data_IF_346419642927
#
_entry.id   IF_346419642927
#
_cell.length_a   1.000
_cell.length_b   1.000
_cell.length_c   1.000
_cell.angle_alpha   90.00
_cell.angle_beta   90.00
_cell.angle_gamma   90.00
#
_symmetry.space_group_name_H-M   'P 1'
#
loop_
_entity.id
_entity.type
_entity.pdbx_description
1 polymer ?
#
# COMPACT_ATOMS: atom_id res chain seq x y z
N UNK A 1 34.59 -7.17 -41.60
CA UNK A 1 34.93 -6.13 -41.21
C UNK A 1 33.65 -5.25 -40.78
N UNK A 2 32.96 -5.27 -41.71
CA UNK A 2 31.22 -4.86 -41.96
C UNK A 2 30.45 -5.29 -40.55
N UNK A 3 30.53 -6.37 -40.18
CA UNK A 3 29.63 -7.45 -39.33
C UNK A 3 29.53 -6.76 -37.64
N UNK A 4 31.05 -6.19 -37.57
CA UNK A 4 31.11 -5.40 -36.13
C UNK A 4 30.32 -4.40 -36.10
N UNK A 5 30.20 -3.10 -37.49
CA UNK A 5 29.90 -1.84 -37.15
C UNK A 5 27.86 -2.50 -37.03
N UNK A 6 27.68 -3.28 -37.48
CA UNK A 6 26.36 -3.60 -37.48
C UNK A 6 25.66 -3.97 -36.38
N UNK A 7 26.49 -4.57 -35.50
CA UNK A 7 26.38 -5.45 -34.29
C UNK A 7 26.61 -4.14 -32.85
N UNK A 8 27.29 -2.91 -33.29
CA UNK A 8 27.49 -2.20 -32.30
C UNK A 8 26.22 -1.04 -32.13
N UNK A 9 25.74 -0.75 -33.48
CA UNK A 9 24.59 0.03 -33.38
C UNK A 9 23.13 -0.38 -32.36
N UNK A 10 23.18 -2.29 -32.92
CA UNK A 10 21.94 -3.00 -32.49
C UNK A 10 22.04 -2.71 -30.81
N UNK A 11 23.65 -2.60 -30.19
CA UNK A 11 23.61 -3.06 -29.07
C UNK A 11 23.68 -1.47 -28.43
N UNK A 12 24.00 -0.23 -29.04
CA UNK A 12 23.88 0.96 -29.17
C UNK A 12 22.29 1.02 -28.44
N UNK A 13 21.42 0.93 -29.55
CA UNK A 13 19.78 1.15 -29.56
C UNK A 13 19.59 0.39 -28.34
N UNK A 14 19.66 -0.90 -27.82
CA UNK A 14 19.29 -1.88 -26.86
C UNK A 14 19.44 -1.02 -25.14
N UNK A 15 20.92 -0.34 -25.59
CA UNK A 15 21.07 0.11 -24.12
C UNK A 15 20.69 1.83 -24.16
N UNK A 16 20.32 2.45 -25.09
CA UNK A 16 19.83 3.56 -25.00
C UNK A 16 18.05 3.43 -24.92
N UNK A 17 17.42 2.58 -25.40
CA UNK A 17 16.15 2.58 -24.97
C UNK A 17 15.86 1.73 -23.38
N UNK A 18 16.79 0.61 -22.89
CA UNK A 18 16.67 0.71 -21.99
C UNK A 18 17.24 1.68 -20.60
N UNK A 19 17.72 2.54 -21.16
CA UNK A 19 18.26 3.72 -20.43
C UNK A 19 17.00 5.45 -20.32
N UNK A 20 16.68 5.17 -22.02
CA UNK A 20 15.53 5.98 -21.85
C UNK A 20 14.06 5.52 -21.64
N UNK A 21 13.94 4.43 -21.38
CA UNK A 21 12.87 3.55 -20.95
C UNK A 21 12.87 3.34 -19.05
N UNK A 22 13.88 4.25 -18.77
CA UNK A 22 14.20 4.32 -16.82
C UNK A 22 14.19 5.61 -16.80
N UNK A 23 13.12 6.63 -17.34
CA UNK A 23 12.91 7.60 -17.10
C UNK A 23 11.68 7.27 -16.53
N UNK A 24 11.10 7.31 -15.29
CA UNK A 24 10.52 7.47 -14.27
C UNK A 24 9.09 7.41 -14.90
N UNK A 25 8.82 5.62 -15.14
CA UNK A 25 7.39 5.32 -14.68
C UNK A 25 7.48 4.73 -13.42
N UNK A 26 6.81 4.30 -12.57
CA UNK A 26 6.78 3.57 -11.08
C UNK A 26 7.09 2.14 -12.42
N UNK A 27 7.67 1.37 -12.02
CA UNK A 27 7.92 -0.24 -12.76
C UNK A 27 6.63 -0.76 -12.04
N UNK A 28 5.50 -0.77 -12.14
CA UNK A 28 4.59 -1.08 -11.40
C UNK A 28 4.31 -2.67 -12.50
N UNK A 29 4.19 -3.78 -11.50
CA UNK A 29 4.08 -4.98 -11.51
C UNK A 29 3.16 -5.53 -12.96
N UNK A 30 2.58 -5.63 -13.54
CA UNK A 30 1.83 -5.82 -14.54
C UNK A 30 1.01 -7.12 -14.46
N UNK A 31 1.78 -8.07 -14.23
CA UNK A 31 1.06 -9.62 -14.04
C UNK A 31 -0.43 -9.11 -12.20
N UNK A 32 0.75 -8.41 -11.23
CA UNK A 32 0.07 -8.38 -10.09
C UNK A 32 -1.15 -7.44 -10.10
N UNK A 33 -0.89 -6.54 -10.69
CA UNK A 33 -2.00 -5.17 -11.34
C UNK A 33 -3.39 -6.49 -12.16
N UNK A 34 -2.81 -6.94 -13.17
CA UNK A 34 -3.90 -8.20 -13.60
C UNK A 34 -4.74 -8.45 -12.71
N UNK A 35 -3.88 -9.49 -11.83
CA UNK A 35 -4.53 -10.14 -10.97
C UNK A 35 -5.25 -9.47 -9.98
N UNK A 36 -5.17 -8.03 -9.23
CA UNK A 36 -5.59 -7.32 -8.79
C UNK A 36 -6.55 -7.02 -9.14
N UNK A 37 -7.05 -6.07 -10.42
CA UNK A 37 -8.32 -5.85 -10.98
C UNK A 37 -9.44 -7.51 -11.31
N UNK A 38 -8.81 -8.60 -11.71
CA UNK A 38 -9.45 -9.81 -11.90
C UNK A 38 -10.28 -10.08 -10.39
N UNK A 39 -9.80 -10.07 -8.82
CA UNK A 39 -10.28 -10.08 -7.52
C UNK A 39 -11.27 -8.80 -7.53
N UNK A 40 -10.83 -7.53 -8.04
CA UNK A 40 -12.11 -6.83 -7.95
C UNK A 40 -13.33 -7.06 -8.85
N UNK A 41 -13.16 -7.45 -9.62
CA UNK A 41 -14.31 -7.77 -10.93
C UNK A 41 -14.97 -8.72 -9.73
N UNK A 42 -14.36 -9.96 -9.37
CA UNK A 42 -15.05 -11.10 -8.98
C UNK A 42 -15.64 -10.51 -7.59
N UNK A 43 -15.28 -9.46 -6.70
CA UNK A 43 -15.77 -8.78 -5.53
C UNK A 43 -17.08 -8.02 -6.03
N UNK A 44 -17.01 -7.30 -6.98
CA UNK A 44 -18.51 -6.89 -7.41
C UNK A 44 -19.46 -7.55 -7.98
N UNK A 45 -19.27 -8.68 -8.32
CA UNK A 45 -19.87 -9.87 -8.59
C UNK A 45 -20.44 -11.16 -7.63
N UNK A 46 -19.58 -11.14 -6.47
CA UNK A 46 -20.25 -11.73 -4.89
C UNK A 46 -20.51 -10.80 -4.19
N UNK A 47 -20.18 -9.16 -4.39
CA UNK A 47 -21.60 -8.35 -3.87
C UNK A 47 -22.66 -8.20 -4.02
N UNK A 48 -22.74 -8.10 -5.35
CA UNK A 48 -23.96 -7.96 -6.03
C UNK A 48 -25.28 -9.00 -5.76
N UNK A 49 -24.73 -10.46 -5.78
CA UNK A 49 -25.38 -11.52 -5.53
C UNK A 49 -25.35 -11.46 -4.16
N UNK A 50 -24.66 -11.36 -3.02
CA UNK A 50 -24.80 -11.74 -1.72
C UNK A 50 -26.20 -10.66 -1.13
N UNK A 51 -26.07 -9.08 -1.82
CA UNK A 51 -26.81 -8.36 -1.54
C UNK A 51 -28.33 -8.29 -2.21
N UNK A 52 -28.49 -9.19 -2.63
CA UNK A 52 -30.00 -9.63 -2.89
C UNK A 52 -30.09 -8.89 -4.72
N UNK A 53 -29.12 -8.01 -5.59
CA UNK A 53 -29.52 -6.98 -6.93
C UNK A 53 -29.00 -5.42 -6.06
N UNK A 54 -28.40 -5.39 -4.88
CA UNK A 54 -28.27 -3.42 -4.19
C UNK A 54 -27.12 -2.75 -5.70
N UNK A 55 -27.73 -2.95 -6.55
CA UNK A 55 -26.79 -1.56 -7.49
C UNK A 55 -25.65 -0.61 -6.55
N UNK A 56 -26.86 -0.07 -5.26
CA UNK A 56 -26.11 0.80 -5.00
C UNK A 56 -24.83 0.58 -3.69
N UNK A 57 -25.08 -0.27 -3.53
CA UNK A 57 -24.05 -1.43 -2.68
C UNK A 57 -22.42 -1.65 -3.44
N UNK A 58 -22.99 -2.20 -4.61
CA UNK A 58 -21.76 -1.66 -5.96
C UNK A 58 -21.37 -0.78 -6.33
N UNK A 59 -22.34 0.00 -6.53
CA UNK A 59 -21.90 1.34 -7.08
C UNK A 59 -20.91 2.08 -5.67
N UNK A 60 -20.64 1.88 -4.67
CA UNK A 60 -20.15 2.50 -3.44
C UNK A 60 -18.83 1.74 -3.59
N UNK A 61 -18.90 0.22 -3.62
CA UNK A 61 -17.46 -0.47 -3.68
C UNK A 61 -17.01 0.02 -4.88
N UNK A 62 -17.13 0.12 -6.26
CA UNK A 62 -16.58 0.63 -7.26
C UNK A 62 -16.12 2.03 -6.92
N UNK A 63 -16.86 2.86 -6.26
CA UNK A 63 -16.01 4.30 -5.75
C UNK A 63 -14.83 4.51 -4.82
N UNK A 64 -15.10 3.42 -4.14
CA UNK A 64 -13.72 3.05 -2.93
C UNK A 64 -12.52 2.25 -4.10
N UNK A 65 -13.09 1.51 -5.05
CA UNK A 65 -11.95 1.50 -5.69
C UNK A 65 -10.91 2.09 -6.72
N UNK A 66 -11.67 3.02 -7.12
CA UNK A 66 -11.53 4.23 -7.76
C UNK A 66 -10.39 5.00 -6.86
N UNK A 67 -11.27 5.51 -5.44
CA UNK A 67 -10.70 5.82 -4.37
C UNK A 67 -8.78 5.34 -4.34
N UNK A 68 -9.33 4.10 -4.26
CA UNK A 68 -8.17 3.33 -3.52
C UNK A 68 -6.67 3.31 -4.95
N UNK A 69 -7.26 3.28 -6.07
CA UNK A 69 -6.41 3.16 -6.67
C UNK A 69 -5.11 5.00 -7.43
N UNK A 70 -6.44 5.99 -7.26
CA UNK A 70 -6.19 7.43 -6.83
C UNK A 70 -4.69 7.44 -6.05
N UNK A 71 -5.24 6.67 -4.66
CA UNK A 71 -4.14 6.72 -3.57
C UNK A 71 -3.02 5.90 -3.74
N UNK A 72 -2.70 4.37 -4.31
CA UNK A 72 -1.77 3.61 -5.27
C UNK A 72 -1.12 4.62 -5.82
N UNK A 73 -1.56 5.68 -6.81
CA UNK A 73 -0.85 6.00 -7.72
C UNK A 73 -0.27 7.27 -7.20
N UNK A 74 -0.70 8.02 -6.23
CA UNK A 74 -0.13 9.11 -5.78
C UNK A 74 0.79 8.39 -5.00
N UNK A 75 0.69 7.56 -3.33
CA UNK A 75 1.83 6.96 -2.62
C UNK A 75 3.36 6.42 -3.93
N UNK A 76 2.61 5.88 -4.76
CA UNK A 76 3.68 5.29 -6.31
C UNK A 76 4.78 5.91 -6.63
N UNK A 77 4.17 7.24 -6.35
CA UNK A 77 4.90 8.18 -6.61
C UNK A 77 6.31 9.04 -5.15
N UNK A 78 6.09 8.66 -4.43
CA UNK A 78 7.12 8.66 -3.11
C UNK A 78 7.97 7.95 -2.84
N UNK A 79 9.35 8.66 -3.15
CA UNK A 79 10.67 7.25 -2.24
C UNK A 79 10.45 7.06 -1.26
N UNK A 80 11.13 5.41 -1.05
CA UNK A 80 10.88 4.88 -0.13
C UNK A 80 11.55 6.13 0.62
N UNK A 81 12.54 6.52 0.19
CA UNK A 81 13.31 6.77 1.68
C UNK A 81 12.75 8.15 2.67
N UNK A 82 11.34 8.69 2.21
CA UNK A 82 11.11 9.99 2.53
C UNK A 82 9.87 8.94 4.06
N UNK A 83 9.02 7.63 3.05
CA UNK A 83 8.58 7.22 4.43
C UNK A 83 9.43 6.34 5.48
N UNK A 84 10.85 6.16 5.18
CA UNK A 84 11.60 6.09 6.80
C UNK A 84 12.10 7.14 7.46
N UNK A 85 12.30 8.33 6.97
CA UNK A 85 12.22 9.32 7.95
C UNK A 85 10.82 9.40 8.59
N UNK A 86 9.66 9.61 8.35
CA UNK A 86 8.49 9.46 8.61
C UNK A 86 7.97 8.30 9.67
N UNK A 87 8.78 7.19 9.37
CA UNK A 87 7.77 6.07 9.89
C UNK A 87 7.55 6.15 11.30
N UNK A 88 8.53 6.72 11.93
CA UNK A 88 8.09 7.18 13.77
C UNK A 88 7.10 7.88 13.89
N UNK A 89 6.82 8.72 13.21
CA UNK A 89 5.93 9.62 12.99
C UNK A 89 3.95 8.99 12.60
N UNK A 90 4.35 8.30 11.95
CA UNK A 90 3.20 7.57 11.43
C UNK A 90 2.86 6.51 12.25
N UNK A 91 3.59 5.56 12.87
CA UNK A 91 3.51 5.09 14.21
C UNK A 91 2.98 5.55 15.01
N UNK A 92 3.73 6.42 15.74
CA UNK A 92 2.80 7.26 16.84
C UNK A 92 1.65 7.60 16.74
N UNK A 93 1.50 8.08 15.32
CA UNK A 93 -0.34 8.71 15.15
C UNK A 93 -0.69 7.40 14.55
N UNK A 94 -0.57 5.96 14.31
CA UNK A 94 -1.38 5.06 14.45
C UNK A 94 -1.29 4.47 16.09
N UNK A 95 -1.09 4.69 16.57
CA UNK A 95 -0.46 4.18 18.32
C UNK A 95 -1.83 5.05 18.72
N UNK A 96 -1.51 6.28 18.27
CA UNK A 96 -2.86 7.54 18.89
C UNK A 96 -4.20 7.42 18.14
N UNK A 97 -4.54 6.94 17.05
CA UNK A 97 -5.86 6.71 16.30
C UNK A 97 -6.18 5.15 17.17
N UNK A 98 -5.50 4.33 17.63
CA UNK A 98 -6.01 2.87 18.51
C UNK A 98 -6.30 3.41 19.65
N UNK A 99 -5.37 4.13 20.44
CA UNK A 99 -6.20 4.50 21.41
C UNK A 99 -7.47 5.33 21.47
N UNK A 100 -7.31 6.19 20.63
CA UNK A 100 -8.62 7.11 20.36
C UNK A 100 -9.36 6.34 19.97
N UNK A 101 -9.59 4.99 19.22
CA UNK A 101 -10.35 4.01 19.17
C UNK A 101 -11.02 3.04 20.35
N UNK A 102 -10.50 3.55 21.64
CA UNK A 102 -10.80 2.70 23.06
C UNK A 102 -12.10 4.09 23.45
N UNK A 103 -11.65 4.78 23.15
CA UNK A 103 -12.72 6.26 23.52
C UNK A 103 -14.21 6.73 23.02
N UNK A 104 -14.04 6.72 21.51
CA UNK A 104 -14.66 6.90 20.73
C UNK A 104 -15.15 5.75 19.61
N UNK A 105 -14.76 4.94 19.60
CA UNK A 105 -14.99 3.87 18.52
C UNK A 105 -16.01 3.36 18.80
N UNK A 106 -17.25 3.05 17.67
CA UNK A 106 -18.17 2.98 17.48
C UNK A 106 -18.60 0.90 17.36
N UNK A 107 -19.44 0.69 18.22
CA UNK A 107 -19.80 -0.47 18.33
C UNK A 107 -20.35 -1.36 17.08
N UNK A 108 -19.79 -2.22 16.13
CA UNK A 108 -19.96 -2.68 15.34
C UNK A 108 -20.14 -4.44 15.31
N UNK A 109 -21.04 -5.11 14.97
CA UNK A 109 -21.33 -6.49 15.96
C UNK A 109 -20.27 -6.86 16.87
N UNK A 110 -20.88 -6.34 17.80
CA UNK A 110 -19.90 -6.38 19.64
C UNK A 110 -18.61 -6.34 19.45
N UNK A 111 -18.05 -5.71 18.71
CA UNK A 111 -16.58 -4.62 18.72
C UNK A 111 -16.37 -3.10 18.22
N UNK A 112 -16.11 -2.12 18.97
CA UNK A 112 -15.44 -1.07 19.14
C UNK A 112 -13.75 -1.45 18.46
N UNK A 113 -14.02 -1.07 16.95
CA UNK A 113 -12.99 -1.00 16.16
C UNK A 113 -13.14 0.17 15.04
N UNK A 114 -14.19 0.63 14.83
CA UNK A 114 -14.73 1.69 13.80
C UNK A 114 -14.78 2.47 14.48
N UNK A 115 -14.11 3.92 13.66
CA UNK A 115 -14.31 5.24 14.28
C UNK A 115 -15.50 5.79 13.04
N UNK A 116 -16.22 6.44 13.15
CA UNK A 116 -17.20 6.89 12.45
C UNK A 116 -17.19 8.14 11.89
N UNK A 117 -16.61 8.29 10.51
CA UNK A 117 -16.10 9.92 10.23
C UNK A 117 -17.83 10.11 9.50
N UNK A 118 -18.93 9.58 9.49
CA UNK A 118 -19.95 9.98 8.93
C UNK A 118 -20.03 9.17 7.64
N UNK A 119 -19.75 9.28 6.24
CA UNK A 119 -19.66 8.86 5.34
C UNK A 119 -18.84 7.61 5.04
N UNK A 120 -18.13 7.32 5.61
CA UNK A 120 -16.99 6.14 5.84
C UNK A 120 -16.84 6.00 7.00
N UNK A 121 -16.33 4.58 7.40
CA UNK A 121 -16.49 4.40 8.53
C UNK A 121 -14.47 3.46 8.18
N UNK A 122 -13.73 4.32 9.39
CA UNK A 122 -12.02 4.41 8.87
C UNK A 122 -11.67 3.36 10.28
N UNK A 123 -10.52 2.43 9.92
CA UNK A 123 -10.88 1.24 10.93
C UNK A 123 -8.55 1.20 11.10
N UNK A 124 -8.50 2.22 12.23
CA UNK A 124 -7.28 2.18 12.54
C UNK A 124 -6.31 1.09 12.58
N UNK A 125 -6.85 0.29 12.83
CA UNK A 125 -5.85 -1.30 12.54
C UNK A 125 -5.21 -1.40 11.27
N UNK A 126 -6.46 -0.68 10.32
CA UNK A 126 -5.98 -1.33 8.75
C UNK A 126 -4.65 -0.32 8.29
N UNK A 127 -4.50 0.83 8.69
CA UNK A 127 -3.29 1.61 8.71
C UNK A 127 -2.06 0.94 9.45
N UNK A 128 -2.30 0.51 11.09
CA UNK A 128 -1.33 0.24 11.52
C UNK A 128 -0.57 -1.13 10.52
N UNK A 129 -1.54 -2.32 9.84
CA UNK A 129 -1.08 -3.31 8.90
C UNK A 129 0.29 -2.42 7.97
N UNK A 130 0.39 -1.09 7.52
CA UNK A 130 1.13 -0.51 6.69
C UNK A 130 2.51 0.25 7.62
N UNK A 131 2.19 0.30 8.41
CA UNK A 131 3.02 1.34 9.02
C UNK A 131 4.19 1.03 9.74
N UNK A 132 3.25 -0.35 10.65
CA UNK A 132 4.25 -0.98 11.89
C UNK A 132 5.52 -2.04 11.29
N UNK A 133 5.52 -2.77 9.49
CA UNK A 133 6.33 -3.41 8.70
C UNK A 133 7.65 -2.08 8.46
N UNK A 134 7.08 -1.15 7.84
CA UNK A 134 7.73 -0.13 7.33
C UNK A 134 8.62 0.96 8.48
N UNK A 135 8.34 0.38 9.91
CA UNK A 135 8.64 1.41 10.99
C UNK A 135 9.91 0.31 11.53
N UNK A 136 9.78 -1.24 11.14
CA UNK A 136 10.06 -1.99 11.73
C UNK A 136 11.25 -2.67 10.95
N UNK A 137 11.35 -1.83 9.74
CA UNK A 137 12.31 -2.20 8.36
C UNK A 137 13.01 -0.37 9.03
N UNK A 138 13.03 0.23 9.10
CA UNK A 138 13.63 1.74 9.11
C UNK A 138 14.46 1.72 10.49
N UNK A 139 14.08 1.08 11.84
CA UNK A 139 14.59 0.53 12.37
C UNK A 139 16.05 -0.36 12.76
N UNK A 140 15.61 -1.20 11.63
CA UNK A 140 16.55 -2.58 11.45
C UNK A 140 17.82 -2.18 10.85
N UNK A 141 17.80 -1.17 9.53
CA UNK A 141 18.53 -0.29 8.77
C UNK A 141 19.76 0.01 9.79
N UNK A 142 19.35 0.77 11.33
CA UNK A 142 20.32 1.41 12.01
C UNK A 142 20.99 0.35 12.86
N UNK A 143 20.59 -0.57 13.01
CA UNK A 143 21.15 -1.68 14.14
C UNK A 143 21.71 -3.12 12.99
N UNK A 144 23.16 -3.19 13.71
CA UNK A 144 23.96 -4.44 13.24
C UNK A 144 22.95 -5.65 13.88
N UNK A 145 22.56 -6.60 13.08
CA UNK A 145 22.07 -7.85 13.45
C UNK A 145 22.91 -8.89 14.30
N UNK A 146 23.05 -9.35 15.33
CA UNK A 146 21.34 -10.22 15.47
C UNK A 146 20.74 -8.94 16.61
N UNK A 147 19.13 -8.63 16.04
CA UNK A 147 18.45 -8.09 17.16
C UNK A 147 17.95 -9.25 17.95
N UNK A 148 18.26 -9.32 19.14
CA UNK A 148 17.18 -10.06 20.68
C UNK A 148 15.98 -9.19 20.58
N UNK A 149 15.15 -9.90 20.67
CA UNK A 149 13.25 -10.39 21.14
C UNK A 149 13.22 -9.05 21.95
N UNK A 150 13.91 -9.13 23.18
CA UNK A 150 13.82 -7.73 24.56
C UNK A 150 14.11 -6.41 23.83
N UNK A 151 14.86 -6.06 22.52
CA UNK A 151 15.09 -5.16 22.03
C UNK A 151 13.69 -4.81 21.03
N UNK A 152 13.42 -5.70 20.68
CA UNK A 152 12.01 -5.40 19.32
C UNK A 152 10.97 -5.40 20.35
N UNK A 153 10.59 -5.55 21.61
CA UNK A 153 9.95 -5.00 22.15
C UNK A 153 9.87 -3.92 22.86
N UNK A 154 10.68 -3.59 23.15
CA UNK A 154 11.48 -2.54 24.04
C UNK A 154 10.95 -0.91 22.54
N UNK A 155 11.01 -1.62 21.49
CA UNK A 155 10.53 -0.32 20.09
C UNK A 155 9.34 -0.63 20.05
N UNK A 156 8.53 -1.63 20.51
CA UNK A 156 6.85 -2.01 19.92
C UNK A 156 6.28 -1.51 21.14
N UNK A 157 6.63 -1.51 22.19
CA UNK A 157 6.14 -0.94 23.87
C UNK A 157 6.91 0.03 24.23
#
# INVERSE_FOLDING_TARGET
MVTNILRRDINIKRSLWSRLMRLDAPNVDMPILLLIIILMIISLFTIYSSSGGNAFLVAKQAAFYCIGFVVMFLVARFEVYYFRNLSFTLYAFGVFLLLLTLFIGLEINGATRWIDLGPVNFQPSEYMKIVLPLTICSVLTYKPLPISLHQLIAIIG
#
